data_IF_931117450937
#
_entry.id   IF_931117450937
#
_cell.length_a   1.000
_cell.length_b   1.000
_cell.length_c   1.000
_cell.angle_alpha   90.00
_cell.angle_beta   90.00
_cell.angle_gamma   90.00
#
_symmetry.space_group_name_H-M   'P 1'
#
loop_
_entity.id
_entity.type
_entity.pdbx_description
1 polymer ?
#
# COMPACT_ATOMS: atom_id res chain seq x y z
N UNK A 1 12.94 -5.26 -22.60
CA UNK A 1 12.42 -4.63 -21.44
C UNK A 1 12.52 -5.96 -20.31
N UNK A 2 13.36 -6.03 -19.63
CA UNK A 2 13.84 -6.91 -18.69
C UNK A 2 12.68 -7.12 -17.43
N UNK A 3 11.95 -7.99 -17.30
CA UNK A 3 10.81 -8.70 -16.54
C UNK A 3 10.55 -10.05 -15.66
N UNK A 4 10.58 -9.50 -14.46
CA UNK A 4 10.79 -10.72 -13.45
C UNK A 4 9.52 -10.96 -12.51
N UNK A 5 9.33 -12.51 -12.04
CA UNK A 5 8.24 -12.45 -11.24
C UNK A 5 8.68 -12.20 -10.13
N UNK A 6 9.83 -12.35 -9.59
CA UNK A 6 10.28 -12.49 -7.85
C UNK A 6 11.78 -11.25 -8.10
N UNK A 7 11.57 -10.08 -6.92
CA UNK A 7 11.95 -9.18 -6.63
C UNK A 7 13.50 -9.33 -6.28
N UNK A 8 13.98 -10.47 -6.13
CA UNK A 8 14.99 -11.47 -5.33
C UNK A 8 15.59 -11.76 -7.24
N UNK A 9 15.39 -12.35 -8.18
CA UNK A 9 15.51 -12.68 -8.98
C UNK A 9 16.16 -11.04 -10.16
N UNK A 10 15.18 -10.06 -9.62
CA UNK A 10 15.48 -8.80 -10.18
C UNK A 10 16.59 -8.43 -9.50
N UNK A 11 17.05 -8.36 -8.14
CA UNK A 11 18.27 -7.97 -7.70
C UNK A 11 19.54 -8.77 -8.02
N UNK A 12 19.41 -10.11 -8.00
CA UNK A 12 20.28 -11.16 -8.65
C UNK A 12 20.66 -10.63 -10.11
N UNK A 13 19.56 -10.30 -11.11
CA UNK A 13 20.21 -9.51 -12.42
C UNK A 13 20.72 -8.24 -12.50
N UNK A 14 20.64 -7.56 -11.78
CA UNK A 14 21.05 -6.32 -11.33
C UNK A 14 22.39 -6.43 -10.63
N UNK A 15 22.69 -7.64 -9.79
CA UNK A 15 24.00 -7.49 -9.16
C UNK A 15 25.16 -8.38 -10.46
N UNK A 16 24.54 -8.86 -11.59
CA UNK A 16 25.07 -9.52 -12.36
C UNK A 16 25.31 -8.54 -13.90
N UNK A 17 24.54 -7.53 -13.80
CA UNK A 17 25.14 -6.39 -14.97
C UNK A 17 26.57 -6.08 -14.88
N UNK A 18 27.18 -6.06 -16.25
CA UNK A 18 28.32 -5.57 -16.45
C UNK A 18 28.71 -4.11 -15.83
N UNK A 19 29.85 -4.20 -15.05
CA UNK A 19 29.91 -2.80 -14.47
C UNK A 19 30.20 -1.94 -15.33
N UNK A 20 29.33 -0.55 -14.73
CA UNK A 20 28.67 0.71 -15.76
C UNK A 20 27.85 1.33 -15.52
N UNK A 21 27.01 2.35 -16.35
CA UNK A 21 26.34 3.60 -15.77
C UNK A 21 24.68 3.10 -14.84
N UNK A 22 24.28 1.61 -16.06
CA UNK A 22 23.42 0.96 -15.56
C UNK A 22 23.14 0.07 -14.11
N UNK A 23 24.40 -0.36 -14.08
CA UNK A 23 24.20 -1.25 -12.73
C UNK A 23 24.26 -0.17 -11.19
N UNK A 24 25.28 0.61 -11.66
CA UNK A 24 25.35 1.53 -10.58
C UNK A 24 24.20 2.41 -9.95
N UNK A 25 22.86 2.86 -11.33
CA UNK A 25 21.66 3.41 -11.31
C UNK A 25 20.82 2.41 -10.57
N UNK A 26 20.73 0.76 -11.24
CA UNK A 26 19.53 -0.03 -10.42
C UNK A 26 20.09 -0.29 -9.09
N UNK A 27 20.78 -0.43 -9.27
CA UNK A 27 21.86 -0.61 -7.48
C UNK A 27 21.60 0.34 -6.29
N UNK A 28 21.52 2.19 -6.70
CA UNK A 28 21.43 2.83 -5.96
C UNK A 28 19.80 2.64 -5.68
N UNK A 29 19.08 2.51 -6.52
CA UNK A 29 17.52 2.36 -6.40
C UNK A 29 17.30 1.59 -5.64
N UNK A 30 17.36 0.08 -5.77
CA UNK A 30 17.59 -1.04 -4.19
C UNK A 30 17.58 -0.82 -3.20
N UNK A 31 18.72 0.30 -2.65
CA UNK A 31 19.21 0.47 -1.57
C UNK A 31 18.87 1.85 -1.37
N UNK A 32 18.16 2.77 -2.16
CA UNK A 32 17.27 3.70 -1.53
C UNK A 32 15.99 3.64 -1.06
N UNK A 33 15.60 2.64 -1.58
CA UNK A 33 14.42 1.94 -1.73
C UNK A 33 14.29 0.59 -0.70
N UNK A 34 15.17 0.56 0.40
CA UNK A 34 15.22 -0.64 0.74
C UNK A 34 13.86 -1.38 2.21
N UNK A 35 13.54 -0.23 2.44
CA UNK A 35 11.91 -0.90 3.01
C UNK A 35 10.86 -1.05 2.20
N UNK A 36 10.36 -0.17 1.09
CA UNK A 36 9.74 -0.82 0.14
C UNK A 36 10.14 -2.06 -0.57
N UNK A 37 11.31 -2.41 -1.07
CA UNK A 37 12.01 -3.09 -1.61
C UNK A 37 11.34 -4.76 -0.34
N UNK A 38 11.67 -4.47 0.83
CA UNK A 38 11.12 -5.71 2.07
C UNK A 38 10.27 -5.99 2.08
N UNK A 39 9.34 -5.06 1.74
CA UNK A 39 7.82 -5.27 1.92
C UNK A 39 6.95 -5.54 0.26
N UNK A 40 7.89 -5.24 -0.32
CA UNK A 40 7.13 -6.48 -1.75
C UNK A 40 7.71 -7.43 -1.73
N UNK A 41 8.95 -7.97 -1.22
CA UNK A 41 9.24 -9.32 -1.21
C UNK A 41 7.88 -10.28 -0.09
N UNK A 42 8.12 -9.68 1.27
CA UNK A 42 6.62 -9.71 1.87
C UNK A 42 5.12 -10.41 1.24
N UNK A 43 5.19 -9.35 0.43
CA UNK A 43 3.79 -9.51 -0.27
C UNK A 43 4.05 -10.25 -1.50
N UNK A 44 5.25 -10.85 -1.57
CA UNK A 44 5.34 -12.05 -2.69
C UNK A 44 5.00 -13.34 -1.91
N UNK A 45 5.27 -13.09 -0.75
CA UNK A 45 4.95 -14.79 0.32
C UNK A 45 3.78 -14.91 0.56
N UNK A 46 2.74 -13.55 0.76
CA UNK A 46 1.42 -13.63 1.39
C UNK A 46 0.26 -12.76 0.55
N UNK A 47 0.85 -12.52 -0.28
CA UNK A 47 -0.76 -11.62 -1.13
C UNK A 47 -0.62 -12.75 -2.36
N UNK A 48 -1.82 -12.29 -3.11
CA UNK A 48 -2.41 -13.06 -4.15
C UNK A 48 -2.00 -12.67 -5.18
N UNK A 49 -1.42 -11.27 -5.00
CA UNK A 49 -0.66 -10.75 -6.22
C UNK A 49 0.57 -11.56 -7.05
N UNK A 50 -0.41 -11.87 -8.34
CA UNK A 50 1.10 -12.18 -9.50
C UNK A 50 1.57 -10.96 -9.26
N UNK A 51 2.49 -10.43 -8.96
CA UNK A 51 3.24 -8.84 -9.15
C UNK A 51 4.31 -9.62 -9.86
N UNK A 52 4.85 -8.36 -10.61
CA UNK A 52 6.07 -8.51 -11.16
C UNK A 52 6.71 -7.18 -11.96
N UNK A 53 8.01 -7.15 -11.77
CA UNK A 53 8.96 -5.90 -11.67
C UNK A 53 9.19 -6.16 -13.62
N UNK A 54 9.75 -5.12 -13.72
CA UNK A 54 9.79 -4.08 -15.00
C UNK A 54 11.23 -3.36 -14.93
N UNK A 55 12.16 -3.24 -15.69
CA UNK A 55 13.59 -2.50 -15.90
C UNK A 55 13.35 -1.94 -16.98
N UNK A 56 12.49 -0.97 -16.97
CA UNK A 56 12.99 0.77 -18.30
C UNK A 56 12.94 2.00 -17.70
N UNK A 57 14.05 2.40 -18.53
CA UNK A 57 14.61 3.86 -18.91
C UNK A 57 15.14 4.28 -17.44
N UNK A 58 15.96 3.17 -16.61
CA UNK A 58 16.60 3.87 -15.34
C UNK A 58 15.53 3.59 -14.29
N UNK A 59 14.37 3.56 -14.40
CA UNK A 59 13.16 3.06 -13.74
C UNK A 59 12.46 1.44 -13.57
N UNK A 60 12.56 1.20 -12.15
CA UNK A 60 12.05 -0.03 -11.75
C UNK A 60 10.43 -0.31 -11.31
N UNK A 61 9.25 -0.91 -12.51
CA UNK A 61 7.90 -0.50 -12.29
C UNK A 61 7.15 -1.99 -11.99
N UNK A 62 6.79 -2.02 -10.67
CA UNK A 62 5.98 -2.35 -10.10
C UNK A 62 4.21 -3.30 -10.89
N UNK A 63 4.20 -4.11 -11.07
CA UNK A 63 3.15 -4.36 -11.87
C UNK A 63 2.20 -5.47 -11.21
N UNK A 64 0.97 -5.31 -11.22
CA UNK A 64 0.13 -6.87 -10.67
C UNK A 64 -0.90 -6.58 -11.59
N UNK A 65 -1.87 -7.97 -11.82
CA UNK A 65 -2.82 -7.99 -12.86
C UNK A 65 -3.89 -8.83 -11.89
N UNK A 66 -5.36 -8.15 -12.61
CA UNK A 66 -6.88 -9.11 -11.68
C UNK A 66 -8.02 -8.49 -12.45
N UNK A 67 -8.27 -10.00 -12.55
CA UNK A 67 -10.03 -9.70 -13.20
C UNK A 67 -10.61 -8.70 -12.22
N UNK A 68 -11.19 -8.13 -12.85
CA UNK A 68 -12.12 -6.85 -12.65
C UNK A 68 -13.34 -7.05 -13.38
N UNK A 69 -14.38 -7.40 -12.50
CA UNK A 69 -15.98 -7.35 -12.94
C UNK A 69 -16.35 -6.11 -13.37
N UNK A 70 -16.13 -5.55 -14.71
CA UNK A 70 -16.26 -4.00 -14.87
C UNK A 70 -17.69 -3.82 -15.86
N UNK A 71 -18.48 -4.61 -15.90
CA UNK A 71 -19.53 -4.59 -16.40
C UNK A 71 -20.55 -5.67 -16.34
N UNK A 72 -21.71 -5.43 -15.53
CA UNK A 72 -22.71 -6.19 -15.41
C UNK A 72 -23.99 -6.17 -16.13
N UNK A 73 -23.80 -7.12 -16.91
CA UNK A 73 -25.42 -7.01 -17.84
C UNK A 73 -26.53 -8.00 -17.33
N UNK A 74 -27.01 -7.32 -16.23
CA UNK A 74 -28.57 -8.16 -15.69
C UNK A 74 -27.49 -9.13 -14.33
N UNK A 75 -27.59 -10.79 -14.69
CA UNK A 75 -27.21 -11.37 -14.14
C UNK A 75 -25.44 -12.42 -14.54
N UNK A 76 -25.36 -11.63 -15.34
CA UNK A 76 -23.85 -11.52 -16.41
C UNK A 76 -23.00 -10.88 -16.24
N UNK A 77 -22.13 -11.06 -15.80
CA UNK A 77 -20.60 -10.08 -15.43
C UNK A 77 -19.73 -10.60 -16.65
N UNK A 78 -18.72 -9.43 -17.44
CA UNK A 78 -17.71 -9.79 -18.23
C UNK A 78 -16.46 -8.86 -17.48
N UNK A 79 -15.80 -9.78 -16.83
CA UNK A 79 -14.55 -9.98 -16.09
C UNK A 79 -13.48 -9.12 -17.24
N UNK A 80 -12.60 -8.24 -16.99
CA UNK A 80 -11.98 -7.71 -17.80
C UNK A 80 -10.20 -7.82 -17.14
N UNK A 81 -9.24 -8.25 -17.62
CA UNK A 81 -8.04 -8.68 -17.11
C UNK A 81 -7.62 -7.08 -17.27
N UNK A 82 -6.97 -6.34 -15.58
CA UNK A 82 -6.40 -5.15 -15.66
C UNK A 82 -5.36 -4.98 -15.33
N UNK A 83 -4.05 -4.56 -15.74
CA UNK A 83 -2.79 -4.66 -15.20
C UNK A 83 -2.88 -3.36 -14.63
N UNK A 84 -2.36 -3.44 -13.05
CA UNK A 84 -2.40 -2.38 -12.46
C UNK A 84 -0.81 -1.79 -12.10
N UNK A 85 -0.05 -0.64 -12.87
CA UNK A 85 1.35 -0.56 -12.05
C UNK A 85 0.83 0.06 -10.76
N UNK A 86 1.08 -0.33 -9.61
CA UNK A 86 1.07 0.09 -8.40
C UNK A 86 1.45 -0.82 -7.45
N UNK A 87 2.10 -0.28 -6.16
CA UNK A 87 2.40 -1.12 -5.34
C UNK A 87 1.10 -2.01 -4.99
N UNK A 88 1.09 -3.31 -4.39
CA UNK A 88 0.27 -4.43 -4.37
C UNK A 88 -0.35 -4.29 -3.19
N UNK A 89 -0.56 -3.35 -2.06
CA UNK A 89 -1.50 -3.03 -0.87
C UNK A 89 -2.08 -1.50 -0.72
N UNK A 90 -3.12 -1.47 0.12
CA UNK A 90 -3.97 -0.26 0.26
C UNK A 90 -2.87 0.74 0.51
N UNK A 91 -1.64 1.57 0.25
CA UNK A 91 -0.58 2.25 0.51
C UNK A 91 -0.63 3.55 -0.11
N UNK A 92 -0.36 4.49 -0.16
CA UNK A 92 -0.24 5.49 -1.47
C UNK A 92 0.79 5.85 -1.99
N UNK A 93 1.74 4.41 -2.00
CA UNK A 93 3.14 4.58 -3.03
C UNK A 93 2.68 4.08 -3.82
N UNK A 94 3.74 4.71 -4.72
CA UNK A 94 3.68 4.80 -6.54
C UNK A 94 3.89 3.28 -6.77
N UNK A 95 4.13 2.80 -7.99
CA UNK A 95 3.96 1.56 -8.72
C UNK A 95 5.43 2.05 -9.05
N UNK A 96 6.04 2.26 -8.86
CA UNK A 96 7.59 2.53 -9.50
C UNK A 96 8.76 3.12 -8.53
N UNK A 97 9.95 2.36 -8.28
CA UNK A 97 10.85 2.77 -7.88
C UNK A 97 12.16 3.71 -8.95
N UNK A 98 12.23 4.08 -8.32
CA UNK A 98 13.55 5.53 -9.42
C UNK A 98 14.62 6.49 -8.43
N UNK A 99 16.17 6.95 -9.21
CA UNK A 99 16.75 7.32 -8.39
C UNK A 99 16.31 8.54 -7.16
N UNK A 100 16.55 8.48 -5.85
CA UNK A 100 15.81 10.22 -5.01
C UNK A 100 16.59 11.09 -5.65
N UNK A 101 17.57 11.26 -6.18
CA UNK A 101 18.42 12.29 -6.35
C UNK A 101 18.78 12.61 -7.95
N UNK A 102 17.56 12.39 -8.78
CA UNK A 102 17.70 12.63 -10.39
C UNK A 102 16.24 13.42 -10.71
N UNK A 103 16.71 14.38 -11.75
CA UNK A 103 15.87 15.14 -12.24
C UNK A 103 14.63 14.41 -12.68
N UNK A 104 13.34 14.69 -11.92
CA UNK A 104 11.79 14.17 -11.87
C UNK A 104 11.33 14.30 -13.16
N UNK A 105 11.64 15.63 -14.16
CA UNK A 105 11.04 16.17 -14.78
C UNK A 105 10.68 14.99 -16.30
N UNK A 106 11.66 14.13 -16.56
CA UNK A 106 10.93 12.83 -16.98
C UNK A 106 10.02 12.02 -16.77
N UNK A 107 9.95 11.60 -15.40
CA UNK A 107 9.07 10.75 -15.04
C UNK A 107 8.04 10.22 -15.45
N UNK A 108 6.96 11.71 -16.03
CA UNK A 108 5.57 11.53 -16.55
C UNK A 108 5.68 10.86 -17.87
N UNK A 109 6.84 11.02 -18.47
CA UNK A 109 6.87 10.29 -20.11
C UNK A 109 7.10 8.87 -19.84
N UNK A 110 8.76 8.75 -19.23
CA UNK A 110 8.90 7.12 -18.81
C UNK A 110 7.63 6.28 -18.52
N UNK A 111 6.98 7.21 -17.60
CA UNK A 111 5.73 5.77 -17.26
C UNK A 111 4.54 5.87 -18.11
N UNK A 112 4.05 7.07 -18.65
CA UNK A 112 3.37 6.90 -19.65
C UNK A 112 3.91 5.51 -20.91
N UNK A 113 5.35 6.13 -21.30
CA UNK A 113 5.39 4.68 -22.51
C UNK A 113 5.65 3.40 -21.86
N UNK A 114 6.06 3.25 -20.43
CA UNK A 114 5.88 1.84 -19.65
C UNK A 114 4.20 1.38 -19.88
N UNK A 115 3.72 2.21 -19.64
CA UNK A 115 1.84 2.22 -19.78
C UNK A 115 1.81 1.52 -21.16
N UNK A 116 2.52 2.78 -21.94
CA UNK A 116 1.57 2.13 -23.77
C UNK A 116 2.58 0.68 -23.92
N UNK A 117 3.77 0.02 -23.27
CA UNK A 117 4.02 -1.38 -23.65
C UNK A 117 3.25 -2.42 -23.10
N UNK A 118 2.26 -2.27 -21.94
CA UNK A 118 2.04 -3.50 -21.43
C UNK A 118 0.42 -3.64 -22.48
N UNK A 119 0.14 -4.95 -22.21
CA UNK A 119 -1.29 -5.31 -22.63
C UNK A 119 -2.39 -5.54 -22.39
N UNK A 120 -3.18 -4.83 -23.07
CA UNK A 120 -5.02 -4.45 -22.39
C UNK A 120 -4.96 -3.28 -21.77
N UNK A 121 -6.17 -3.41 -20.94
CA UNK A 121 -6.28 -2.27 -20.10
C UNK A 121 -4.74 -2.24 -18.44
N UNK A 122 -4.26 -0.84 -18.85
CA UNK A 122 -3.77 -0.48 -17.87
C UNK A 122 -4.22 0.59 -17.11
N UNK A 123 -4.02 0.80 -15.78
CA UNK A 123 -4.18 1.56 -14.65
C UNK A 123 -2.83 1.93 -13.95
N UNK A 124 -2.42 3.05 -13.54
CA UNK A 124 -1.65 3.55 -12.93
C UNK A 124 -1.84 4.00 -11.71
N UNK A 125 -1.46 3.46 -10.38
CA UNK A 125 -1.84 3.84 -9.53
C UNK A 125 -1.03 5.09 -8.79
N UNK A 126 -1.79 6.18 -7.45
CA UNK A 126 -0.71 6.84 -6.71
C UNK A 126 0.18 7.04 -7.63
N UNK A 127 0.19 7.64 -9.06
CA UNK A 127 1.21 7.76 -9.85
C UNK A 127 2.92 9.03 -9.77
N UNK A 128 2.60 10.11 -8.28
CA UNK A 128 3.44 10.78 -7.80
C UNK A 128 3.67 11.77 -8.62
N UNK A 129 3.33 11.61 -10.23
CA UNK A 129 3.07 12.89 -10.65
C UNK A 129 1.99 13.16 -11.72
N UNK A 130 1.63 14.51 -12.41
CA UNK A 130 0.59 14.15 -13.10
C UNK A 130 0.89 13.56 -14.47
N UNK A 131 0.22 12.86 -14.54
CA UNK A 131 0.28 12.33 -15.99
C UNK A 131 -0.63 12.38 -16.96
N UNK A 132 -1.88 13.21 -16.90
CA UNK A 132 -3.28 13.68 -17.56
C UNK A 132 -3.75 13.91 -16.63
N UNK A 133 -5.18 14.79 -17.57
CA UNK A 133 -6.27 15.26 -16.44
C UNK A 133 -7.07 13.83 -16.02
N UNK A 134 -6.78 12.67 -14.95
CA UNK A 134 -6.96 11.60 -15.14
C UNK A 134 -8.69 12.11 -13.62
N UNK A 135 -9.44 10.68 -13.94
CA UNK A 135 -9.85 10.34 -12.76
C UNK A 135 -8.98 10.55 -11.32
N UNK A 136 -9.91 11.15 -10.67
CA UNK A 136 -9.30 11.08 -9.00
C UNK A 136 -9.64 9.88 -8.19
N UNK A 137 -8.37 8.89 -8.00
CA UNK A 137 -7.73 7.83 -7.18
C UNK A 137 -8.66 8.31 -5.68
N UNK A 138 -9.19 7.50 -4.66
CA UNK A 138 -8.95 7.92 -3.36
C UNK A 138 -8.37 8.23 -2.95
N UNK A 139 -8.69 10.13 -1.96
CA UNK A 139 -7.62 11.27 -1.23
C UNK A 139 -6.54 10.50 -0.31
N UNK A 140 -5.27 10.34 -0.84
CA UNK A 140 -4.42 10.39 0.39
C UNK A 140 -4.47 11.58 1.61
N UNK A 141 -4.91 11.46 2.95
CA UNK A 141 -4.56 12.40 4.22
C UNK A 141 -3.38 11.98 4.78
N UNK A 142 -2.62 13.01 5.06
CA UNK A 142 -1.29 12.77 5.51
C UNK A 142 -1.43 13.65 6.86
N UNK A 143 -1.23 13.33 7.94
CA UNK A 143 -1.23 14.09 8.86
C UNK A 143 0.13 14.41 9.31
N UNK A 144 0.63 15.25 9.40
CA UNK A 144 1.97 15.70 9.85
C UNK A 144 1.79 16.18 11.28
N UNK A 145 2.67 15.59 11.95
CA UNK A 145 2.82 15.29 13.17
C UNK A 145 4.04 15.92 13.97
N UNK A 146 3.79 17.48 14.19
CA UNK A 146 4.32 18.44 14.86
C UNK A 146 4.18 18.50 15.96
N UNK A 147 3.26 17.64 16.39
CA UNK A 147 2.63 18.50 17.90
C UNK A 147 3.57 17.44 19.03
N UNK A 148 3.75 18.53 20.21
CA UNK A 148 4.84 17.58 21.57
C UNK A 148 3.84 16.91 22.38
N UNK A 149 2.55 17.34 22.68
CA UNK A 149 1.51 16.68 23.41
C UNK A 149 0.30 16.17 22.64
N UNK A 150 -0.60 14.97 23.73
CA UNK A 150 -1.65 14.93 23.09
C UNK A 150 -2.64 15.96 22.97
N UNK A 151 -2.29 16.83 24.73
CA UNK A 151 -3.52 18.20 24.36
C UNK A 151 -2.96 18.96 23.57
N UNK A 152 -2.03 19.70 23.16
CA UNK A 152 -1.22 20.29 22.23
C UNK A 152 -1.96 19.51 20.81
N UNK A 153 -1.92 18.76 20.22
CA UNK A 153 -2.23 18.24 19.31
C UNK A 153 -3.94 18.59 18.97
N UNK A 154 -4.65 18.23 20.17
CA UNK A 154 -6.28 18.46 20.69
C UNK A 154 -6.42 19.76 20.50
N UNK A 155 -6.24 20.72 21.07
CA UNK A 155 -6.04 22.51 21.01
C UNK A 155 -6.32 22.68 20.06
N UNK A 156 -5.32 22.33 19.25
CA UNK A 156 -5.19 22.50 17.20
C UNK A 156 -6.11 22.09 16.34
N UNK A 157 -6.71 21.34 17.08
CA UNK A 157 -8.06 20.74 15.69
C UNK A 157 -9.44 22.26 16.00
N UNK A 158 -9.60 21.45 14.90
CA UNK A 158 -11.22 22.73 14.57
C UNK A 158 -12.26 22.61 15.32
N UNK A 159 -12.94 23.08 16.02
CA UNK A 159 -13.72 23.18 17.72
C UNK A 159 -14.97 21.82 17.39
N UNK A 160 -15.10 21.60 16.17
CA UNK A 160 -16.09 20.55 15.83
C UNK A 160 -15.40 19.00 16.00
N UNK A 161 -14.18 19.25 15.20
CA UNK A 161 -13.04 17.71 15.82
C UNK A 161 -12.93 17.23 17.15
N UNK A 162 -12.34 18.96 18.15
CA UNK A 162 -12.28 18.60 19.40
C UNK A 162 -13.26 18.22 20.18
N UNK A 163 -14.72 18.47 19.68
CA UNK A 163 -15.60 17.84 20.54
C UNK A 163 -15.66 16.44 20.21
N UNK A 164 -15.77 15.92 18.99
CA UNK A 164 -15.76 14.74 18.52
C UNK A 164 -14.72 13.27 19.22
N UNK A 165 -13.59 14.47 19.22
CA UNK A 165 -12.54 13.19 20.17
C UNK A 165 -12.54 12.88 21.29
N UNK A 166 -13.45 14.33 22.16
CA UNK A 166 -13.54 14.49 23.61
C UNK A 166 -15.14 13.17 24.00
N UNK A 167 -15.79 13.31 23.27
CA UNK A 167 -17.00 12.56 23.22
C UNK A 167 -16.50 10.95 22.82
N UNK A 168 -16.10 10.43 21.61
CA UNK A 168 -15.28 9.37 22.03
C UNK A 168 -14.08 8.67 22.69
N UNK A 169 -13.31 9.79 23.15
CA UNK A 169 -12.71 9.25 24.39
C UNK A 169 -13.50 9.14 25.89
N UNK A 170 -14.46 9.63 26.04
CA UNK A 170 -15.00 9.81 27.20
C UNK A 170 -16.48 8.16 26.79
N UNK A 171 -16.74 8.03 25.63
CA UNK A 171 -17.66 6.55 25.11
C UNK A 171 -16.71 5.62 25.45
N UNK A 172 -15.29 5.98 24.60
CA UNK A 172 -14.26 4.87 24.91
C UNK A 172 -14.05 4.46 26.29
N UNK A 173 -13.80 5.15 27.45
CA UNK A 173 -13.29 5.24 28.80
C UNK A 173 -13.59 3.83 29.23
N UNK A 174 -14.23 2.39 28.98
CA UNK A 174 -14.16 0.97 29.05
C UNK A 174 -12.84 0.39 28.27
N UNK A 175 -12.50 0.92 27.47
CA UNK A 175 -11.72 0.03 26.24
C UNK A 175 -11.04 0.21 26.89
N UNK A 176 -10.27 -1.27 26.21
CA UNK A 176 -8.95 -1.55 26.65
C UNK A 176 -8.05 -1.14 25.12
N UNK A 177 -6.75 -0.82 24.92
CA UNK A 177 -5.88 -1.08 24.04
C UNK A 177 -4.29 -1.55 24.07
N UNK A 178 -4.18 -2.23 23.30
CA UNK A 178 -2.69 -3.19 23.60
C UNK A 178 -2.31 -3.62 22.62
N UNK A 179 -1.10 -2.94 22.66
CA UNK A 179 -0.21 -3.46 21.14
C UNK A 179 0.06 -5.35 21.30
N UNK A 180 0.18 -5.99 19.73
CA UNK A 180 -0.02 -7.19 20.08
C UNK A 180 1.31 -7.33 18.68
N UNK A 181 1.69 -8.40 18.70
CA UNK A 181 2.54 -8.87 17.67
C UNK A 181 1.83 -9.32 16.34
N UNK A 182 2.80 -9.22 15.50
CA UNK A 182 1.84 -10.01 14.12
C UNK A 182 1.83 -11.61 14.43
N UNK A 183 2.19 -12.52 14.80
CA UNK A 183 2.04 -13.82 15.51
C UNK A 183 0.98 -13.86 16.19
N UNK A 184 0.38 -12.92 17.02
CA UNK A 184 -1.04 -13.03 18.02
C UNK A 184 -2.04 -12.78 17.25
N UNK A 185 -2.05 -12.47 15.59
CA UNK A 185 -3.00 -11.94 15.05
C UNK A 185 -4.21 -13.09 14.93
N UNK A 186 -5.23 -13.10 15.24
CA UNK A 186 -6.20 -14.32 15.53
C UNK A 186 -7.42 -14.38 14.48
N UNK A 187 -8.31 -15.25 14.04
CA UNK A 187 -9.50 -15.87 13.15
C UNK A 187 -10.49 -13.76 13.60
N UNK A 188 -10.16 -13.58 14.78
CA UNK A 188 -11.39 -12.97 15.41
C UNK A 188 -10.97 -11.55 14.71
N UNK A 189 -9.24 -11.12 14.51
CA UNK A 189 -9.27 -9.91 14.02
C UNK A 189 -9.25 -9.95 12.12
N UNK A 190 -9.60 -11.07 11.89
CA UNK A 190 -9.20 -11.15 10.45
C UNK A 190 -10.87 -11.36 10.32
N UNK A 191 -11.65 -11.23 11.21
CA UNK A 191 -12.92 -11.36 10.76
C UNK A 191 -13.58 -9.88 10.63
N UNK A 192 -12.86 -9.23 11.80
CA UNK A 192 -13.06 -7.61 11.59
C UNK A 192 -12.83 -6.57 10.81
N UNK A 193 -11.86 -7.48 9.78
CA UNK A 193 -11.31 -7.08 8.27
C UNK A 193 -12.24 -7.05 7.41
N UNK A 194 -12.80 -8.72 7.21
CA UNK A 194 -13.48 -8.80 6.33
C UNK A 194 -14.43 -8.20 6.79
N UNK A 195 -15.18 -8.20 8.06
CA UNK A 195 -16.91 -7.32 7.59
C UNK A 195 -16.73 -6.19 7.26
N UNK A 196 -15.35 -4.95 7.52
CA UNK A 196 -14.91 -3.70 6.72
C UNK A 196 -15.27 -4.18 5.41
N UNK A 197 -14.36 -4.73 4.79
CA UNK A 197 -14.02 -5.19 3.32
C UNK A 197 -15.17 -5.58 3.00
N UNK A 198 -16.20 -6.22 3.29
CA UNK A 198 -17.62 -6.66 2.81
C UNK A 198 -18.28 -5.57 2.81
N UNK A 199 -18.48 -4.16 3.53
CA UNK A 199 -19.19 -2.78 3.10
C UNK A 199 -18.24 -2.21 2.51
N UNK A 200 -17.49 -2.66 1.47
CA UNK A 200 -16.54 -1.46 0.97
C UNK A 200 -17.25 -1.77 -0.81
N UNK A 201 -17.52 -0.78 -1.47
CA UNK A 201 -18.22 -0.16 -2.49
C UNK A 201 -17.17 -0.97 -3.43
N UNK A 202 -15.78 -0.50 -3.50
CA UNK A 202 -14.23 -1.14 -4.16
C UNK A 202 -13.23 -1.45 -3.69
N UNK A 203 -13.79 -3.01 -4.05
CA UNK A 203 -12.21 -3.96 -3.54
C UNK A 203 -11.22 -4.27 -4.52
N UNK A 204 -10.00 -3.92 -4.18
CA UNK A 204 -9.07 -3.80 -4.94
C UNK A 204 -8.26 -5.51 -4.51
N UNK A 205 -8.21 -5.18 -3.36
CA UNK A 205 -7.15 -7.10 -2.99
C UNK A 205 -8.28 -7.23 -1.63
N UNK A 206 -8.46 -8.49 -1.28
CA UNK A 206 -8.44 -8.98 -0.28
C UNK A 206 -6.95 -9.26 0.24
N UNK A 207 -6.61 -9.23 1.23
CA UNK A 207 -5.36 -9.28 2.04
C UNK A 207 -5.75 -10.62 2.62
N UNK A 208 -4.81 -11.90 2.47
CA UNK A 208 -5.39 -12.94 3.50
C UNK A 208 -4.37 -13.28 5.16
N UNK A 209 -5.46 -13.65 5.55
CA UNK A 209 -4.73 -13.68 7.33
C UNK A 209 -3.15 -13.66 7.55
N UNK A 210 -2.66 -14.75 6.53
CA UNK A 210 -1.59 -14.64 6.72
C UNK A 210 -0.48 -13.24 6.43
N UNK A 211 -1.06 -12.42 5.45
CA UNK A 211 -0.41 -11.00 5.59
C UNK A 211 -0.69 -10.07 6.64
N UNK A 212 -1.44 -10.56 7.62
CA UNK A 212 -1.30 -9.87 8.74
C UNK A 212 -0.19 -10.11 9.99
N UNK A 213 -0.19 -11.55 9.84
CA UNK A 213 0.96 -12.01 10.59
C UNK A 213 2.02 -12.02 10.56
N UNK A 214 2.08 -11.77 9.12
CA UNK A 214 3.69 -11.92 8.69
C UNK A 214 4.32 -10.36 8.00
N UNK A 215 2.90 -9.43 7.89
CA UNK A 215 3.58 -8.09 7.36
C UNK A 215 4.23 -7.25 9.00
N UNK A 216 5.47 -6.93 8.66
CA UNK A 216 6.30 -6.52 9.53
C UNK A 216 5.61 -4.78 10.26
N UNK A 217 5.05 -4.53 11.36
CA UNK A 217 4.42 -3.69 12.06
C UNK A 217 3.87 -3.70 13.15
N UNK A 218 3.30 -2.65 13.81
CA UNK A 218 2.74 -2.69 15.06
C UNK A 218 0.99 -2.62 14.81
N UNK A 219 0.61 -3.66 15.49
CA UNK A 219 -0.81 -4.05 15.57
C UNK A 219 -1.74 -3.54 16.73
N UNK A 220 -2.21 -2.46 16.85
CA UNK A 220 -3.21 -1.98 17.80
C UNK A 220 -4.46 -2.93 18.10
N UNK A 221 -4.99 -3.94 19.03
CA UNK A 221 -5.80 -4.30 19.25
C UNK A 221 -6.93 -3.24 20.04
N UNK A 222 -8.01 -3.56 19.51
CA UNK A 222 -9.49 -2.59 20.68
C UNK A 222 -10.49 -3.39 21.22
N UNK A 223 -10.71 -3.06 22.83
CA UNK A 223 -11.41 -4.72 23.04
C UNK A 223 -12.47 -4.10 24.20
N UNK A 224 -13.86 -4.27 24.36
CA UNK A 224 -14.59 -4.07 25.71
C UNK A 224 -13.94 -5.35 26.37
N UNK A 225 -14.70 -5.08 28.15
CA UNK A 225 -14.27 -6.48 28.62
C UNK A 225 -14.48 -7.89 28.24
N UNK A 226 -14.96 -7.84 27.13
CA UNK A 226 -16.17 -9.20 26.52
C UNK A 226 -15.21 -9.75 25.04
N UNK A 227 -14.85 -8.84 23.96
CA UNK A 227 -14.81 -9.25 22.73
C UNK A 227 -14.00 -8.48 21.90
N UNK A 228 -13.34 -8.69 20.89
CA UNK A 228 -12.35 -7.49 19.78
C UNK A 228 -13.41 -6.57 19.23
N UNK A 229 -13.30 -5.44 19.18
CA UNK A 229 -14.18 -4.49 18.82
C UNK A 229 -13.54 -4.22 17.68
N UNK A 230 -12.35 -3.89 17.58
CA UNK A 230 -11.29 -3.35 16.72
C UNK A 230 -10.05 -3.94 15.98
N UNK A 231 -9.84 -3.35 15.56
CA UNK A 231 -7.80 -3.22 15.13
C UNK A 231 -7.71 -2.63 14.19
N UNK A 232 -5.93 -2.23 14.04
CA UNK A 232 -5.16 -1.41 13.21
C UNK A 232 -4.03 -1.81 13.27
N UNK A 233 -3.49 -1.87 12.06
CA UNK A 233 -2.03 -2.36 11.40
C UNK A 233 -1.83 -1.07 11.30
N UNK A 234 -0.20 -0.55 11.19
CA UNK A 234 0.42 0.41 11.07
C UNK A 234 1.58 -0.30 10.62
N UNK A 235 2.71 0.57 10.00
CA UNK A 235 3.95 0.50 9.41
C UNK A 235 4.43 1.71 9.22
N UNK A 236 5.72 1.83 9.83
CA UNK A 236 6.69 2.91 9.92
C UNK A 236 7.31 2.34 7.96
N UNK A 237 7.31 2.82 6.97
CA UNK A 237 8.16 3.02 5.97
C UNK A 237 8.78 4.46 5.43
N UNK A 238 10.48 4.97 5.31
CA UNK A 238 11.06 5.80 5.48
C UNK A 238 10.68 6.88 5.89
N UNK A 239 10.60 6.34 7.12
CA UNK A 239 9.76 7.77 8.33
C UNK A 239 8.38 8.16 8.24
N UNK A 240 7.62 7.32 7.70
CA UNK A 240 6.32 7.61 7.56
C UNK A 240 5.52 6.48 8.27
N UNK A 241 4.50 6.70 8.75
CA UNK A 241 3.92 5.65 9.52
C UNK A 241 2.39 5.64 8.95
N UNK A 242 2.24 4.60 7.92
CA UNK A 242 1.20 4.19 7.41
C UNK A 242 0.05 3.84 8.02
N UNK A 243 -0.73 3.71 7.91
CA UNK A 243 -1.96 3.03 8.18
C UNK A 243 -2.35 2.36 7.20
N UNK A 244 -2.44 0.60 7.32
CA UNK A 244 -2.32 -0.35 6.11
C UNK A 244 -3.73 -1.07 6.19
N UNK A 245 -3.85 -1.46 6.96
CA UNK A 245 -5.64 -1.70 7.44
C UNK A 245 -5.88 -1.84 8.61
N UNK A 246 -7.27 -1.99 8.89
CA UNK A 246 -7.70 -2.68 10.11
C UNK A 246 -9.57 -2.77 9.93
N UNK A 247 -9.82 -3.47 11.05
CA UNK A 247 -11.42 -4.10 10.92
C UNK A 247 -11.92 -3.63 12.19
N UNK A 248 -13.44 -3.49 12.40
CA UNK A 248 -14.43 -3.06 13.27
C UNK A 248 -15.46 -3.40 12.97
N UNK A 249 -16.32 -3.32 14.22
CA UNK A 249 -17.96 -4.25 13.80
C UNK A 249 -18.67 -2.85 13.58
#
# INVERSE_FOLDING_TARGET
>A
MESFDRIRSLSDYISNLPEGSDREIYSSILREHDDEISLLRMLEETSPSDQRYHLYRHVIFITFSRKKSCLRFGSHSLDIGVTFVGFPMSIPLCGYLYPKNQNRTSLPEIVRSFARTQKGTVVVLNAGTDLHKGHLTESVFVFAHDFKTFEEYISATRSSYHKKIIQSLKKGSGLTMRQIEPSEFSQEHYDLYLSVHERMKQRLITMPLEFFRKCPGVIVEIRDDRQLLAFVQMKEVSGVLYFILGGFR
#
